data_IF_693473267598
#
_entry.id   IF_693473267598
#
_cell.length_a   1.000
_cell.length_b   1.000
_cell.length_c   1.000
_cell.angle_alpha   90.00
_cell.angle_beta   90.00
_cell.angle_gamma   90.00
#
_symmetry.space_group_name_H-M   'P 1'
#
loop_
_entity.id
_entity.type
_entity.pdbx_description
1 polymer ?
#
# COMPACT_ATOMS: atom_id res chain seq x y z
N UNK A 1 2.23 -1.36 22.33
CA UNK A 1 3.07 -2.29 22.08
C UNK A 1 2.14 -3.03 21.06
N UNK A 2 2.82 -2.89 19.56
CA UNK A 2 2.04 -4.81 19.16
C UNK A 2 2.57 -5.85 19.39
N UNK A 3 2.29 -7.08 19.61
CA UNK A 3 3.39 -8.00 20.33
C UNK A 3 3.03 -8.74 19.10
N UNK A 4 3.99 -10.21 19.23
CA UNK A 4 4.59 -11.41 18.19
C UNK A 4 3.29 -11.40 17.30
N UNK A 5 3.16 -11.67 15.85
CA UNK A 5 1.56 -12.15 14.92
C UNK A 5 0.66 -11.57 15.19
N UNK A 6 0.47 -10.63 16.55
CA UNK A 6 -0.61 -9.80 16.85
C UNK A 6 -1.71 -10.06 15.09
N UNK A 7 -1.13 -9.22 14.37
CA UNK A 7 -1.56 -9.24 12.89
C UNK A 7 -1.36 -9.88 11.95
N UNK A 8 -0.72 -11.23 12.00
CA UNK A 8 -0.19 -11.87 10.78
C UNK A 8 -1.16 -12.47 10.32
N UNK A 9 -0.55 -13.08 9.04
CA UNK A 9 -1.84 -13.91 8.46
C UNK A 9 -3.69 -13.34 8.26
N UNK A 10 -3.50 -12.10 7.59
CA UNK A 10 -4.95 -11.00 7.31
C UNK A 10 -4.36 -10.71 6.23
N UNK A 11 -5.38 -9.86 5.55
CA UNK A 11 -5.34 -9.38 4.35
C UNK A 11 -5.70 -7.47 4.51
N UNK A 12 -4.95 -7.45 5.67
CA UNK A 12 -4.59 -5.73 5.69
C UNK A 12 -3.90 -5.13 4.89
N UNK A 13 -4.94 -4.45 4.13
CA UNK A 13 -3.95 -3.29 2.95
C UNK A 13 -3.00 -1.81 3.57
N UNK A 14 -3.89 -1.49 4.42
CA UNK A 14 -3.91 -0.07 5.21
C UNK A 14 -3.53 -0.34 6.91
N UNK A 15 -2.61 0.17 7.71
CA UNK A 15 -2.07 -0.11 8.80
C UNK A 15 -2.59 1.67 9.35
N UNK A 16 -3.45 2.13 10.22
CA UNK A 16 -3.56 3.57 10.85
C UNK A 16 -2.62 3.51 11.84
N UNK A 17 -1.79 4.19 12.12
CA UNK A 17 -1.30 4.04 13.37
C UNK A 17 -0.70 5.82 13.82
N UNK A 18 -1.65 5.53 15.41
CA UNK A 18 -1.81 7.27 15.65
C UNK A 18 -0.12 8.40 15.33
N UNK A 19 -0.52 9.39 14.79
CA UNK A 19 0.94 10.08 14.72
C UNK A 19 1.82 10.29 15.97
N UNK A 20 1.07 10.43 16.72
CA UNK A 20 1.66 11.05 18.31
C UNK A 20 0.75 10.13 19.43
N UNK A 21 1.70 9.26 20.13
CA UNK A 21 1.83 8.53 21.11
C UNK A 21 2.67 9.19 22.26
N UNK A 22 1.70 9.34 23.65
CA UNK A 22 1.95 9.24 25.25
C UNK A 22 2.99 8.13 25.77
N UNK A 23 2.99 7.03 24.97
CA UNK A 23 4.12 6.10 24.97
C UNK A 23 4.79 5.47 24.34
N UNK A 24 5.72 5.04 24.90
CA UNK A 24 6.53 3.97 23.55
C UNK A 24 6.46 3.05 22.69
N UNK A 25 5.40 3.57 21.33
CA UNK A 25 5.23 2.46 20.33
C UNK A 25 6.19 1.25 20.16
N UNK A 26 5.55 0.60 19.83
CA UNK A 26 6.39 -0.92 19.87
C UNK A 26 5.83 -1.71 18.69
N UNK A 27 6.51 -2.20 17.44
CA UNK A 27 5.85 -3.45 16.77
C UNK A 27 7.09 -4.58 17.25
N UNK A 28 6.78 -5.62 17.29
CA UNK A 28 7.53 -7.16 17.79
C UNK A 28 7.54 -7.65 16.54
N UNK A 29 8.29 -8.85 16.25
CA UNK A 29 8.38 -9.73 15.01
C UNK A 29 7.16 -10.36 14.71
N UNK A 30 7.35 -10.64 13.20
CA UNK A 30 6.10 -10.80 12.42
C UNK A 30 4.96 -10.27 13.18
N UNK A 31 4.57 -8.68 13.49
CA UNK A 31 3.62 -8.24 13.95
C UNK A 31 2.13 -8.15 13.17
N UNK A 32 2.90 -7.61 11.74
CA UNK A 32 2.25 -7.43 10.35
C UNK A 32 2.32 -8.32 9.03
N UNK A 33 2.81 -10.27 9.96
CA UNK A 33 3.59 -10.43 8.27
C UNK A 33 2.39 -10.97 7.96
N UNK A 34 2.45 -11.47 6.54
CA UNK A 34 1.68 -12.06 5.66
C UNK A 34 -0.03 -11.63 5.46
N UNK A 35 0.47 -10.12 5.31
CA UNK A 35 -0.76 -8.95 4.75
C UNK A 35 -0.40 -8.71 2.84
N UNK A 36 -1.13 -7.74 3.20
CA UNK A 36 -1.35 -6.60 1.69
C UNK A 36 -0.63 -4.88 2.12
N UNK A 37 -0.10 -4.71 2.92
CA UNK A 37 0.91 -3.86 3.55
C UNK A 37 1.76 -3.82 2.17
N UNK A 38 1.58 -2.28 2.04
CA UNK A 38 3.10 -1.79 1.65
C UNK A 38 3.40 -0.54 2.23
N UNK A 39 2.96 -0.03 2.88
CA UNK A 39 3.19 1.55 3.85
C UNK A 39 2.61 1.85 4.84
N UNK A 40 3.49 2.26 6.16
CA UNK A 40 2.49 2.47 7.69
C UNK A 40 3.65 3.83 7.41
N UNK A 41 2.77 4.23 8.30
CA UNK A 41 3.15 5.98 9.45
C UNK A 41 3.67 5.19 10.44
N UNK A 42 4.86 5.60 10.90
CA UNK A 42 5.53 4.97 12.24
C UNK A 42 5.09 6.57 13.40
N UNK A 43 4.50 6.26 14.61
CA UNK A 43 4.08 7.36 15.45
C UNK A 43 5.30 7.78 15.87
N UNK A 44 5.46 9.18 16.06
CA UNK A 44 6.60 9.82 16.54
C UNK A 44 7.76 9.21 17.78
N UNK A 45 7.18 8.71 18.31
CA UNK A 45 7.36 7.84 19.63
C UNK A 45 7.23 6.37 19.67
N UNK A 46 8.01 6.33 18.69
CA UNK A 46 8.49 4.92 18.12
C UNK A 46 9.65 4.21 18.97
N UNK A 47 10.09 3.45 19.82
CA UNK A 47 10.69 2.73 19.75
C UNK A 47 11.60 1.35 19.37
N UNK A 48 10.94 0.91 18.91
CA UNK A 48 11.39 -0.32 17.91
C UNK A 48 9.97 -0.55 16.90
N UNK A 49 11.05 -1.49 16.36
CA UNK A 49 10.64 -1.82 15.55
C UNK A 49 11.33 -3.09 14.66
N UNK A 50 11.29 -4.80 14.95
CA UNK A 50 11.93 -5.27 14.68
C UNK A 50 11.54 -6.23 13.39
N UNK A 51 12.91 -6.81 12.71
CA UNK A 51 13.31 -7.01 11.41
C UNK A 51 12.49 -7.78 10.49
N UNK A 52 11.45 -8.54 11.18
CA UNK A 52 10.26 -9.17 10.28
C UNK A 52 8.77 -9.01 10.63
N UNK A 53 8.85 -7.35 11.23
CA UNK A 53 7.65 -6.79 11.36
C UNK A 53 6.48 -7.13 10.35
N UNK A 54 6.82 -6.48 9.30
CA UNK A 54 6.38 -6.63 7.94
C UNK A 54 6.42 -8.10 6.81
N UNK A 55 6.95 -8.63 7.66
CA UNK A 55 7.46 -10.40 6.56
C UNK A 55 6.20 -10.34 5.48
N UNK A 56 6.66 -11.19 4.48
CA UNK A 56 5.19 -11.28 3.43
C UNK A 56 4.13 -10.18 3.10
N UNK A 57 4.33 -9.48 2.98
CA UNK A 57 4.06 -8.12 2.69
C UNK A 57 4.10 -8.01 0.78
N UNK A 58 3.52 -7.37 0.03
CA UNK A 58 4.17 -6.72 -1.31
C UNK A 58 4.81 -5.37 -1.03
N UNK A 59 4.83 -4.92 0.02
CA UNK A 59 5.87 -3.53 -0.26
C UNK A 59 5.31 -2.34 -1.16
N UNK A 60 6.25 -1.57 -0.96
CA UNK A 60 6.21 -0.60 -1.85
C UNK A 60 7.58 -0.41 -3.16
N UNK A 61 8.31 -1.61 -2.92
CA UNK A 61 9.53 -2.47 -4.15
C UNK A 61 9.67 -3.69 -3.45
N UNK A 62 10.38 -4.35 -4.19
CA UNK A 62 11.12 -5.68 -4.50
C UNK A 62 12.13 -5.89 -3.32
N UNK A 63 12.06 -7.00 -3.01
CA UNK A 63 12.79 -7.49 -2.22
C UNK A 63 14.35 -7.29 -2.75
N UNK A 64 15.35 -6.67 -2.59
CA UNK A 64 17.09 -6.72 -2.81
C UNK A 64 17.27 -7.48 -3.32
N UNK A 65 18.05 -7.97 -4.45
CA UNK A 65 18.46 -9.28 -4.55
C UNK A 65 19.69 -10.11 -3.87
N UNK A 66 20.54 -9.20 -3.38
CA UNK A 66 21.28 -9.43 -1.86
C UNK A 66 20.83 -10.00 -0.50
N UNK A 67 19.43 -9.67 -1.04
CA UNK A 67 18.67 -11.03 0.93
C UNK A 67 18.65 -11.99 0.56
N UNK A 68 19.10 -12.34 1.97
CA UNK A 68 19.19 -14.34 2.29
C UNK A 68 17.89 -14.99 1.28
N UNK A 69 18.41 -16.10 0.65
CA UNK A 69 17.14 -16.71 -0.51
C UNK A 69 16.22 -17.29 0.41
N UNK A 70 16.18 -17.56 1.34
CA UNK A 70 14.55 -17.49 2.74
C UNK A 70 14.13 -16.67 2.63
N UNK A 71 14.78 -14.90 2.93
CA UNK A 71 13.86 -14.08 2.55
C UNK A 71 13.56 -13.47 0.82
N UNK A 72 14.18 -14.01 0.30
CA UNK A 72 13.56 -14.31 -1.18
C UNK A 72 12.28 -15.34 -1.38
N UNK A 73 12.36 -15.94 -0.62
CA UNK A 73 11.19 -17.57 -1.70
C UNK A 73 10.30 -17.15 -0.87
N UNK A 74 10.31 -16.46 0.38
CA UNK A 74 9.15 -16.28 1.52
C UNK A 74 8.84 -14.98 2.12
N UNK A 75 9.76 -13.60 1.34
CA UNK A 75 9.59 -12.38 1.83
C UNK A 75 8.49 -11.79 0.57
N UNK A 76 7.30 -11.11 0.73
CA UNK A 76 6.78 -10.47 -0.31
C UNK A 76 7.53 -8.66 0.19
N UNK A 77 7.94 -8.57 -0.89
CA UNK A 77 8.25 -6.72 -1.13
C UNK A 77 8.90 -6.14 0.25
N UNK A 78 9.45 -5.00 0.15
CA UNK A 78 9.89 -4.17 1.32
C UNK A 78 8.74 -3.32 1.75
N UNK A 79 8.39 -2.82 3.01
CA UNK A 79 7.74 -2.21 3.44
C UNK A 79 7.93 -0.82 3.72
N UNK A 80 7.34 0.15 3.13
CA UNK A 80 7.98 1.38 3.65
C UNK A 80 7.22 2.06 4.96
N UNK A 81 8.05 2.32 5.89
CA UNK A 81 8.03 3.05 6.74
C UNK A 81 8.59 4.59 7.34
N UNK A 82 7.38 5.57 6.82
CA UNK A 82 7.51 6.60 6.47
C UNK A 82 7.85 7.22 8.30
N UNK A 83 8.14 8.52 8.38
CA UNK A 83 8.36 9.09 9.19
C UNK A 83 9.27 10.72 8.92
N UNK A 84 8.55 11.20 10.24
CA UNK A 84 9.15 13.11 9.83
C UNK A 84 10.27 12.78 11.33
N UNK A 85 10.59 12.24 12.24
CA UNK A 85 11.39 12.09 13.43
C UNK A 85 12.70 11.25 13.00
N UNK A 86 13.82 12.18 12.15
CA UNK A 86 14.97 11.82 11.94
C UNK A 86 15.52 11.25 13.40
N UNK A 87 15.39 11.42 14.60
CA UNK A 87 15.89 10.45 15.60
C UNK A 87 15.51 8.85 15.23
N UNK A 88 14.41 8.47 14.59
CA UNK A 88 14.00 7.07 14.60
C UNK A 88 15.25 6.57 13.53
N UNK A 89 16.03 7.04 13.07
CA UNK A 89 17.02 7.00 11.85
C UNK A 89 18.61 6.30 13.03
N UNK A 90 18.49 6.77 14.31
CA UNK A 90 19.47 6.79 15.00
C UNK A 90 19.18 5.64 16.28
N UNK A 91 18.02 5.06 15.91
CA UNK A 91 17.35 4.44 17.14
C UNK A 91 17.88 2.54 16.14
N UNK A 92 19.26 1.98 17.13
CA UNK A 92 19.74 0.73 16.95
C UNK A 92 17.98 -0.24 16.42
N UNK A 93 17.04 0.12 17.67
CA UNK A 93 15.75 -1.08 17.68
C UNK A 93 15.48 -0.43 16.22
N UNK A 94 14.88 -0.03 15.73
CA UNK A 94 14.24 0.51 14.41
C UNK A 94 15.56 -0.39 13.49
N UNK A 95 14.71 -1.56 13.15
CA UNK A 95 15.47 -2.45 12.15
C UNK A 95 15.00 -1.79 10.70
N UNK A 96 15.57 -1.66 9.75
CA UNK A 96 15.37 -0.90 8.27
C UNK A 96 16.30 -2.01 7.48
N UNK A 97 16.27 -1.28 5.96
CA UNK A 97 16.90 -1.96 4.64
C UNK A 97 18.22 -0.94 4.90
N UNK A 98 18.31 0.06 5.40
CA UNK A 98 19.45 1.27 5.35
C UNK A 98 20.63 0.76 6.01
N UNK A 99 20.17 -0.59 7.34
CA UNK A 99 21.10 -1.06 8.69
C UNK A 99 22.68 -1.28 7.66
N UNK A 100 23.30 -1.97 8.50
CA UNK A 100 24.87 -2.71 7.93
C UNK A 100 24.84 -4.08 9.56
N UNK A 101 24.78 -3.61 10.12
CA UNK A 101 24.97 -4.44 11.39
C UNK A 101 23.67 -5.62 11.01
N UNK A 102 23.96 -7.29 11.21
CA UNK A 102 22.85 -8.22 10.87
C UNK A 102 22.03 -8.02 11.97
N UNK A 103 22.22 -7.81 13.40
CA UNK A 103 21.16 -7.85 13.87
C UNK A 103 19.98 -6.46 14.14
N UNK A 104 20.38 -5.24 13.10
CA UNK A 104 19.58 -4.72 13.06
C UNK A 104 19.22 -4.69 11.39
N UNK A 105 19.02 -4.97 10.68
CA UNK A 105 19.43 -5.17 9.18
C UNK A 105 17.56 -6.42 9.05
N UNK A 106 17.15 -4.92 8.26
CA UNK A 106 15.72 -5.67 7.94
C UNK A 106 15.93 -5.93 6.22
N UNK A 107 15.42 -6.68 5.85
CA UNK A 107 15.46 -6.98 4.04
C UNK A 107 13.99 -6.37 3.52
N UNK A 108 12.89 -6.55 4.74
CA UNK A 108 11.51 -6.53 4.22
C UNK A 108 10.79 -5.19 4.73
N UNK A 109 11.68 -4.25 5.19
CA UNK A 109 10.97 -2.86 5.37
C UNK A 109 12.19 -1.83 5.39
N UNK A 110 11.88 -0.50 5.13
CA UNK A 110 12.65 0.40 4.99
C UNK A 110 12.23 1.81 5.18
N UNK A 111 12.72 2.46 6.31
CA UNK A 111 12.58 3.74 6.97
C UNK A 111 12.93 4.93 6.17
N UNK A 112 12.10 5.75 6.10
CA UNK A 112 11.01 6.68 4.77
C UNK A 112 11.55 8.15 5.52
N UNK A 113 11.96 9.46 5.00
CA UNK A 113 12.16 10.59 5.97
C UNK A 113 11.36 11.60 4.95
N UNK A 114 9.77 11.03 5.12
CA UNK A 114 8.66 11.89 4.35
C UNK A 114 7.68 11.95 4.97
N UNK A 115 6.64 12.53 5.51
CA UNK A 115 5.36 12.25 5.37
C UNK A 115 4.23 10.82 4.22
N UNK A 116 4.18 10.21 4.24
CA UNK A 116 3.45 9.25 3.77
C UNK A 116 2.61 10.35 2.23
N UNK A 117 3.20 10.04 1.27
CA UNK A 117 2.39 10.60 -0.09
C UNK A 117 1.09 10.27 0.23
N UNK A 118 0.48 11.70 0.46
CA UNK A 118 -1.24 11.86 0.76
C UNK A 118 -2.02 10.76 0.20
N UNK A 119 -2.53 9.72 1.27
CA UNK A 119 -3.08 8.51 0.63
C UNK A 119 -4.42 8.84 0.01
N UNK A 120 -5.09 8.11 -0.58
CA UNK A 120 -6.09 8.08 -1.21
C UNK A 120 -7.12 7.88 -0.16
N UNK A 121 -8.61 8.45 -0.28
CA UNK A 121 -9.31 8.15 0.96
C UNK A 121 -10.84 8.09 0.97
N UNK A 122 -11.90 7.57 0.97
CA UNK A 122 -13.07 7.99 0.13
C UNK A 122 -13.57 9.05 -0.69
N UNK A 123 -13.21 10.22 0.53
CA UNK A 123 -13.36 11.57 -0.45
C UNK A 123 -12.86 12.32 -1.97
N UNK A 124 -11.60 11.64 -2.28
CA UNK A 124 -11.01 11.51 -3.58
C UNK A 124 -11.34 10.67 -4.64
N UNK A 125 -12.62 9.88 -4.17
CA UNK A 125 -13.45 9.50 -5.01
C UNK A 125 -14.57 9.77 -5.68
N UNK A 126 -15.07 9.35 -6.86
CA UNK A 126 -16.40 9.63 -7.09
C UNK A 126 -16.97 8.24 -7.44
N UNK A 127 -18.56 7.95 -6.68
CA UNK A 127 -18.96 6.72 -6.78
C UNK A 127 -20.36 6.95 -7.59
N UNK A 128 -21.11 6.07 -7.90
CA UNK A 128 -22.38 5.60 -8.36
C UNK A 128 -22.79 4.49 -7.94
N UNK A 129 -23.82 4.53 -6.63
CA UNK A 129 -24.13 3.02 -5.82
C UNK A 129 -22.59 2.70 -5.21
N UNK A 130 -22.55 1.55 -5.39
CA UNK A 130 -21.37 0.74 -4.95
C UNK A 130 -20.40 0.92 -5.83
N UNK A 131 -20.14 1.39 -7.02
CA UNK A 131 -19.47 1.44 -8.03
C UNK A 131 -18.16 2.55 -7.91
N UNK A 132 -17.01 2.71 -7.85
CA UNK A 132 -16.06 3.78 -7.82
C UNK A 132 -16.16 4.05 -9.23
N UNK A 133 -16.27 5.43 -9.54
CA UNK A 133 -16.41 5.48 -11.17
C UNK A 133 -15.39 7.09 -11.48
N UNK A 134 -14.29 7.32 -10.73
CA UNK A 134 -13.29 7.76 -11.15
C UNK A 134 -13.07 8.71 -9.73
N UNK A 135 -11.54 9.76 -9.92
CA UNK A 135 -11.27 10.70 -9.12
C UNK A 135 -11.79 12.07 -8.58
N UNK A 136 -12.47 12.60 -7.31
CA UNK A 136 -12.89 13.62 -7.08
C UNK A 136 -11.69 14.97 -7.49
N UNK A 137 -12.00 16.26 -7.13
CA UNK A 137 -11.38 16.97 -7.30
C UNK A 137 -9.98 17.12 -6.09
N UNK A 138 -10.27 16.51 -5.09
CA UNK A 138 -8.85 16.31 -4.22
C UNK A 138 -7.81 14.43 -4.90
N UNK A 139 -8.68 14.10 -5.59
CA UNK A 139 -8.23 12.96 -6.02
C UNK A 139 -6.90 13.45 -6.78
N UNK A 140 -7.56 14.38 -7.83
CA UNK A 140 -6.85 15.12 -9.00
C UNK A 140 -5.59 15.05 -8.94
N UNK A 141 -5.84 16.48 -7.27
CA UNK A 141 -4.14 16.37 -6.68
C UNK A 141 -4.04 15.94 -6.32
N UNK A 142 -4.14 14.89 -5.75
CA UNK A 142 -3.34 13.56 -5.17
C UNK A 142 -2.51 13.08 -5.97
N UNK A 143 -2.82 12.59 -7.53
CA UNK A 143 -2.40 12.20 -8.57
C UNK A 143 -1.14 12.30 -8.75
N UNK A 144 -1.59 14.34 -8.90
CA UNK A 144 0.07 14.75 -9.47
C UNK A 144 1.11 14.18 -8.52
N UNK A 145 1.06 14.02 -7.18
CA UNK A 145 2.29 13.47 -6.01
C UNK A 145 2.32 11.95 -5.84
N UNK A 146 1.23 11.31 -5.99
CA UNK A 146 1.17 9.84 -5.97
C UNK A 146 0.66 9.43 -6.81
N UNK A 147 1.69 8.26 -7.38
CA UNK A 147 1.17 7.48 -8.73
C UNK A 147 0.64 6.00 -8.09
N UNK A 148 0.40 5.71 -7.17
CA UNK A 148 0.37 4.25 -6.73
C UNK A 148 -0.81 4.44 -6.04
N UNK A 149 -2.36 4.26 -7.00
CA UNK A 149 -3.48 4.33 -6.82
C UNK A 149 -4.34 3.28 -5.70
N UNK A 150 -4.75 3.65 -4.69
CA UNK A 150 -5.06 2.93 -3.45
C UNK A 150 -7.12 2.95 -3.82
N UNK A 151 -7.55 2.14 -4.21
CA UNK A 151 -8.98 2.55 -4.74
C UNK A 151 -10.10 1.80 -3.04
N UNK A 152 -10.78 2.39 -2.78
CA UNK A 152 -11.37 2.42 -1.77
C UNK A 152 -12.28 0.94 -1.40
N UNK A 153 -12.24 0.26 -0.43
CA UNK A 153 -13.13 -0.66 0.04
C UNK A 153 -14.46 -0.40 0.36
N UNK A 154 -14.82 0.90 0.72
CA UNK A 154 -16.15 1.46 1.08
C UNK A 154 -16.51 2.53 0.29
N UNK A 155 -17.63 3.20 0.19
CA UNK A 155 -18.13 4.69 -0.51
C UNK A 155 -18.01 5.48 0.98
N UNK A 156 -17.91 6.84 0.47
CA UNK A 156 -18.44 7.70 1.56
C UNK A 156 -19.17 7.70 2.25
N UNK A 157 -20.26 7.30 1.90
CA UNK A 157 -21.71 6.03 2.73
C UNK A 157 -21.49 5.19 3.50
N UNK A 158 -20.25 4.46 3.03
CA UNK A 158 -19.76 3.33 4.03
C UNK A 158 -20.37 1.89 3.85
N UNK A 159 -21.18 1.86 1.98
CA UNK A 159 -21.39 0.64 1.14
C UNK A 159 -19.80 0.01 1.10
N UNK A 160 -20.28 -1.06 0.82
CA UNK A 160 -19.12 -1.81 0.66
C UNK A 160 -19.05 -1.46 -1.10
N UNK A 161 -17.48 -1.53 -1.23
CA UNK A 161 -17.06 -1.31 -3.20
C UNK A 161 -17.18 -2.62 -4.14
N UNK A 162 -18.05 -2.44 -4.63
CA UNK A 162 -18.28 -3.90 -5.68
C UNK A 162 -17.64 -4.03 -7.25
N UNK A 163 -17.48 -2.84 -7.62
CA UNK A 163 -17.39 -2.57 -9.08
C UNK A 163 -16.21 -1.67 -9.26
N UNK A 164 -15.24 -1.33 -10.14
CA UNK A 164 -14.72 0.01 -10.63
C UNK A 164 -15.59 0.08 -11.94
N UNK A 165 -16.11 1.62 -12.04
CA UNK A 165 -16.42 1.65 -13.12
C UNK A 165 -16.00 1.83 -14.54
N UNK A 166 -17.01 2.04 -15.29
CA UNK A 166 -15.99 1.96 -17.15
C UNK A 166 -15.11 3.31 -17.40
N UNK A 167 -13.98 3.24 -18.19
CA UNK A 167 -13.32 4.00 -18.88
C UNK A 167 -14.47 4.79 -19.93
N UNK A 168 -13.40 5.87 -20.33
CA UNK A 168 -14.42 6.57 -21.74
C UNK A 168 -13.55 6.27 -23.08
N UNK A 169 -12.97 6.90 -23.60
CA UNK A 169 -11.64 7.11 -24.15
C UNK A 169 -10.65 6.92 -23.70
N UNK A 170 -10.32 7.48 -22.68
CA UNK A 170 -9.49 6.83 -21.46
C UNK A 170 -9.83 6.21 -19.84
N UNK A 171 -8.72 5.71 -19.53
CA UNK A 171 -9.13 5.44 -17.62
C UNK A 171 -9.85 6.03 -17.25
N UNK A 172 -10.44 5.94 -16.28
CA UNK A 172 -11.98 6.70 -15.72
C UNK A 172 -11.22 7.34 -14.48
N UNK A 173 -10.04 6.87 -14.02
CA UNK A 173 -8.83 7.88 -13.47
C UNK A 173 -7.71 8.59 -13.79
N UNK A 174 -7.35 8.77 -14.85
CA UNK A 174 -6.53 9.43 -15.60
C UNK A 174 -6.86 10.49 -16.85
N UNK A 175 -5.68 10.95 -17.12
CA UNK A 175 -5.71 12.12 -18.23
C UNK A 175 -5.18 11.55 -19.40
N UNK A 176 -4.87 12.37 -20.58
CA UNK A 176 -3.57 11.83 -21.68
C UNK A 176 -2.30 12.15 -21.05
N UNK A 177 -1.82 13.22 -20.13
CA UNK A 177 -1.00 13.45 -19.60
C UNK A 177 -0.69 12.85 -18.34
N UNK A 178 -1.76 12.51 -17.38
CA UNK A 178 -1.07 11.51 -16.29
C UNK A 178 -1.52 10.33 -15.85
N UNK A 179 -0.90 9.32 -15.67
CA UNK A 179 -1.38 8.46 -15.12
C UNK A 179 -0.58 7.83 -13.82
N UNK A 180 -0.60 6.63 -13.48
CA UNK A 180 -0.28 5.76 -12.13
C UNK A 180 0.66 4.88 -12.45
N UNK A 181 1.20 4.53 -11.91
CA UNK A 181 2.79 3.65 -11.76
C UNK A 181 1.68 2.24 -11.54
N UNK A 182 1.20 1.97 -10.46
CA UNK A 182 0.49 1.24 -9.73
C UNK A 182 -1.15 0.99 -9.00
N UNK A 183 -1.71 0.07 -9.32
CA UNK A 183 -3.10 -0.07 -8.55
C UNK A 183 -3.46 -0.82 -7.89
N UNK A 184 -4.12 -0.51 -6.41
CA UNK A 184 -4.30 -1.49 -5.45
C UNK A 184 -5.92 -1.63 -5.60
N UNK A 185 -6.25 -2.86 -6.19
CA UNK A 185 -7.86 -3.25 -6.32
C UNK A 185 -8.29 -3.50 -4.50
N UNK A 186 -9.33 -3.62 -3.94
CA UNK A 186 -9.80 -4.20 -3.05
C UNK A 186 -10.40 -5.12 -3.68
N UNK A 187 -10.13 -6.37 -1.98
CA UNK A 187 -10.80 -7.76 -2.56
C UNK A 187 -12.77 -8.04 -2.45
N UNK A 188 -13.11 -6.54 -2.11
CA UNK A 188 -14.62 -6.43 -2.32
C UNK A 188 -15.06 -5.92 -3.79
N UNK A 189 -14.42 -5.96 -4.67
CA UNK A 189 -14.50 -5.63 -6.00
C UNK A 189 -14.97 -7.22 -6.77
N UNK A 190 -15.40 -7.07 -7.23
CA UNK A 190 -15.92 -8.10 -7.91
C UNK A 190 -15.89 -8.05 -9.80
N UNK A 191 -16.52 -6.86 -10.07
CA UNK A 191 -16.33 -6.50 -11.10
C UNK A 191 -15.40 -4.90 -11.60
N UNK A 192 -14.46 -5.00 -12.42
CA UNK A 192 -13.84 -4.10 -13.42
C UNK A 192 -14.50 -3.70 -14.86
N UNK A 193 -15.04 -2.42 -15.15
CA UNK A 193 -15.26 -2.16 -16.28
C UNK A 193 -14.83 -2.13 -17.58
N UNK A 194 -15.23 -1.45 -18.69
CA UNK A 194 -14.66 -1.69 -19.82
C UNK A 194 -13.73 -0.24 -19.63
N UNK A 195 -12.62 -0.57 -20.48
CA UNK A 195 -11.46 0.58 -20.76
C UNK A 195 -11.18 1.48 -19.19
N UNK A 196 -11.62 0.34 -18.09
CA UNK A 196 -11.46 1.17 -16.41
C UNK A 196 -9.82 1.86 -16.24
N UNK A 197 -9.09 1.27 -16.84
CA UNK A 197 -7.40 1.64 -16.79
C UNK A 197 -6.85 1.63 -18.01
N UNK A 198 -7.66 1.90 -18.85
CA UNK A 198 -7.45 2.08 -20.07
C UNK A 198 -6.27 3.34 -20.38
N UNK A 199 -5.06 2.85 -21.36
CA UNK A 199 -3.57 4.10 -21.25
C UNK A 199 -3.40 4.96 -19.94
N UNK A 200 -4.14 4.08 -18.63
CA UNK A 200 -3.19 4.48 -17.51
C UNK A 200 -1.64 4.49 -17.07
N UNK A 201 -0.99 4.09 -17.80
CA UNK A 201 0.39 3.88 -17.34
C UNK A 201 1.12 3.01 -16.49
N UNK A 202 0.04 2.27 -16.24
CA UNK A 202 0.41 1.03 -15.07
C UNK A 202 1.08 0.44 -15.30
N UNK A 203 2.65 0.30 -14.32
CA UNK A 203 3.65 -0.47 -14.41
C UNK A 203 3.54 -2.13 -13.37
N UNK A 204 2.23 -2.47 -12.47
CA UNK A 204 1.86 -2.99 -11.96
C UNK A 204 0.62 -2.85 -11.40
N UNK A 205 0.25 -4.34 -11.30
CA UNK A 205 -1.62 -4.48 -11.36
C UNK A 205 -1.73 -5.72 -10.13
N UNK A 206 -2.33 -5.68 -8.94
CA UNK A 206 -2.91 -6.74 -8.23
C UNK A 206 -4.65 -6.95 -8.43
N UNK A 207 -5.02 -7.99 -9.54
CA UNK A 207 -6.11 -8.46 -9.31
C UNK A 207 -6.51 -9.06 -8.44
N UNK A 208 -7.43 -8.97 -7.33
CA UNK A 208 -7.82 -9.47 -6.35
C UNK A 208 -8.98 -11.04 -7.07
N UNK A 209 -8.78 -12.24 -5.79
CA UNK A 209 -9.37 -13.42 -6.04
C UNK A 209 -10.85 -13.18 -6.55
N UNK A 210 -11.20 -12.12 -5.84
CA UNK A 210 -13.15 -11.84 -5.85
C UNK A 210 -13.68 -11.31 -7.33
N UNK A 211 -12.47 -10.94 -8.35
CA UNK A 211 -12.71 -10.17 -9.01
C UNK A 211 -13.28 -11.55 -10.32
N UNK A 212 -14.51 -11.31 -10.32
CA UNK A 212 -15.21 -12.50 -11.81
C UNK A 212 -15.61 -12.17 -13.02
N UNK A 213 -15.27 -10.41 -13.08
CA UNK A 213 -15.25 -9.53 -14.59
C UNK A 213 -14.66 -8.91 -14.89
N UNK A 214 -14.21 -9.00 -15.92
CA UNK A 214 -12.81 -7.81 -16.57
C UNK A 214 -13.37 -7.35 -18.04
N UNK A 215 -13.86 -6.15 -18.22
CA UNK A 215 -14.70 -5.87 -19.33
C UNK A 215 -13.31 -5.65 -20.10
N UNK A 216 -13.58 -5.03 -21.62
CA UNK A 216 -13.09 -5.01 -22.83
C UNK A 216 -11.91 -4.24 -22.66
N UNK A 217 -10.66 -4.56 -23.34
CA UNK A 217 -9.57 -4.08 -23.16
C UNK A 217 -8.95 -3.32 -21.85
N UNK A 218 -8.93 -4.28 -20.95
CA UNK A 218 -7.64 -4.04 -19.66
C UNK A 218 -6.57 -4.62 -20.12
N UNK A 219 -5.75 -4.10 -19.62
CA UNK A 219 -3.96 -4.47 -20.60
C UNK A 219 -3.43 -3.62 -19.39
N UNK A 220 -2.55 -4.22 -18.39
CA UNK A 220 -1.44 -4.25 -18.30
C UNK A 220 -1.22 -5.87 -17.65
N UNK A 221 0.27 -5.92 -17.69
CA UNK A 221 0.95 -7.27 -18.29
C UNK A 221 0.91 -7.82 -16.78
N UNK A 222 0.92 -9.18 -16.65
CA UNK A 222 0.72 -10.11 -15.62
C UNK A 222 2.55 -10.65 -15.63
N UNK A 223 3.18 -10.10 -14.35
CA UNK A 223 4.43 -10.69 -14.37
C UNK A 223 4.38 -11.10 -13.00
#
# INVERSE_FOLDING_TARGET
MIGNQAFASNSLRQVQLPVTCDFQFQIDNMAFADNQIRSVTLPDYTEKVFMYSFFKNPGMEEIPAEAPDKVKAEGAGVVYMYTNNDALFQLDRIHHLGRTAANQKSWVQKLIKEKIPRQYGNPDFTYEGNTVTGLSESGIQKRAKNKNLILPSRTDTGEVVKAVGKGGTIGAFVTAEEGFDSVEIPDTVETIGDKAFHSSGLKSVVIPNSVTSIGYRHLAIIS
#
